data_IF_363203326705
#
_entry.id   IF_363203326705
#
_cell.length_a   1.000
_cell.length_b   1.000
_cell.length_c   1.000
_cell.angle_alpha   90.00
_cell.angle_beta   90.00
_cell.angle_gamma   90.00
#
_symmetry.space_group_name_H-M   'P 1'
#
loop_
_entity.id
_entity.type
_entity.pdbx_description
1 polymer ?
#
# COMPACT_ATOMS: atom_id res chain seq x y z
N UNK A 1 -20.73 6.92 34.34
CA UNK A 1 -21.44 6.76 33.34
C UNK A 1 -20.41 6.73 32.47
N UNK A 2 -20.70 5.34 31.59
CA UNK A 2 -19.19 5.32 30.79
C UNK A 2 -19.21 5.99 29.57
N UNK A 3 -18.38 6.23 28.99
CA UNK A 3 -17.89 7.53 27.76
C UNK A 3 -18.29 6.58 26.42
N UNK A 4 -18.90 7.38 25.63
CA UNK A 4 -19.60 6.95 24.77
C UNK A 4 -19.15 7.58 23.44
N UNK A 5 -18.68 6.21 22.44
CA UNK A 5 -17.76 6.68 21.44
C UNK A 5 -16.24 7.05 21.48
N UNK A 6 -15.37 6.31 21.59
CA UNK A 6 -14.16 6.05 20.65
C UNK A 6 -14.47 6.19 19.52
N UNK A 7 -14.44 7.07 18.58
CA UNK A 7 -14.62 6.54 17.32
C UNK A 7 -13.72 5.35 17.06
N UNK A 8 -13.90 4.37 16.19
CA UNK A 8 -12.72 3.10 15.49
C UNK A 8 -11.79 4.09 15.41
N UNK A 9 -10.81 4.15 16.31
CA UNK A 9 -9.47 5.03 16.20
C UNK A 9 -8.95 4.26 15.24
N UNK A 10 -8.93 5.66 14.20
CA UNK A 10 -8.35 5.05 12.96
C UNK A 10 -7.15 3.96 13.09
N UNK A 11 -7.59 2.65 12.83
CA UNK A 11 -7.22 1.73 12.94
C UNK A 11 -5.61 2.31 12.43
N UNK A 12 -4.67 1.60 13.10
CA UNK A 12 -3.17 1.25 13.49
C UNK A 12 -2.98 0.96 11.70
N UNK A 13 -3.55 1.30 10.54
CA UNK A 13 -2.96 0.87 9.29
C UNK A 13 -1.37 1.23 9.44
N UNK A 14 -0.40 -0.09 9.18
CA UNK A 14 0.78 0.27 9.11
C UNK A 14 0.82 -0.48 7.40
N UNK A 15 1.48 0.01 6.67
CA UNK A 15 1.61 -0.82 5.63
C UNK A 15 3.28 -1.18 5.26
N UNK A 16 3.69 -2.77 5.55
CA UNK A 16 4.32 -3.21 5.64
C UNK A 16 5.09 -3.83 3.69
N UNK A 17 5.92 -3.36 3.42
CA UNK A 17 6.40 -3.86 1.84
C UNK A 17 7.55 -4.73 2.12
N UNK A 18 7.79 -5.90 1.47
CA UNK A 18 8.75 -6.72 1.77
C UNK A 18 9.96 -6.15 0.95
N UNK A 19 9.97 -5.24 0.00
CA UNK A 19 11.33 -4.82 -0.43
C UNK A 19 11.03 -3.45 -0.93
N UNK A 20 12.21 -2.49 -0.65
CA UNK A 20 12.24 -1.18 -1.58
C UNK A 20 12.91 -1.08 -2.79
N UNK A 21 13.50 -1.85 -3.02
CA UNK A 21 14.81 -2.10 -3.96
C UNK A 21 14.20 -2.83 -5.04
N UNK A 22 14.12 -2.21 -6.33
CA UNK A 22 13.31 -3.03 -7.59
C UNK A 22 14.58 -2.81 -8.66
N UNK A 23 15.10 -3.32 -9.90
CA UNK A 23 16.17 -3.53 -10.59
C UNK A 23 14.92 -2.75 -12.41
N UNK A 24 15.24 -2.60 -13.19
CA UNK A 24 14.84 -1.93 -14.40
C UNK A 24 14.67 -3.65 -14.76
N UNK A 25 13.11 -4.16 -15.23
CA UNK A 25 12.93 -4.87 -15.91
C UNK A 25 12.16 -6.36 -14.91
N UNK A 26 12.56 -6.17 -13.75
CA UNK A 26 12.63 -6.73 -12.65
C UNK A 26 10.70 -6.90 -12.71
N UNK A 27 9.95 -7.99 -12.42
CA UNK A 27 8.59 -8.57 -12.01
C UNK A 27 8.56 -9.07 -10.91
N UNK A 28 8.30 -8.31 -9.68
CA UNK A 28 8.23 -8.69 -8.52
C UNK A 28 6.76 -8.88 -8.07
N UNK A 29 6.35 -9.95 -6.73
CA UNK A 29 4.70 -9.56 -6.37
C UNK A 29 5.03 -8.47 -5.18
N UNK A 30 4.35 -7.83 -4.98
CA UNK A 30 3.58 -6.77 -3.93
C UNK A 30 2.81 -7.44 -2.97
N UNK A 31 3.04 -7.08 -1.79
CA UNK A 31 3.23 -7.69 -0.38
C UNK A 31 3.27 -6.56 0.36
N UNK A 32 1.64 -6.51 0.74
CA UNK A 32 1.26 -4.90 1.68
C UNK A 32 0.67 -6.04 2.96
N UNK A 33 0.93 -5.74 3.91
CA UNK A 33 0.37 -6.39 5.19
C UNK A 33 -0.43 -5.27 5.71
N UNK A 34 -1.55 -4.87 6.04
CA UNK A 34 -2.29 -3.96 6.54
C UNK A 34 -2.89 -4.81 8.17
N UNK A 35 -1.92 -3.85 8.63
CA UNK A 35 -2.18 -3.72 10.66
C UNK A 35 -3.13 -3.29 11.13
N UNK A 36 -3.55 -3.96 11.96
CA UNK A 36 -4.48 -2.99 12.74
C UNK A 36 -4.50 -3.14 14.77
N UNK A 37 -5.48 -2.45 15.46
CA UNK A 37 -5.42 -3.03 17.00
C UNK A 37 -5.69 -4.25 17.03
N UNK A 38 -6.57 -5.02 16.32
CA UNK A 38 -6.92 -6.51 16.54
C UNK A 38 -6.38 -7.29 15.82
N UNK A 39 -5.42 -7.28 15.17
CA UNK A 39 -4.36 -8.04 14.62
C UNK A 39 -4.32 -7.52 12.84
N UNK A 40 -3.45 -8.72 12.28
CA UNK A 40 -3.08 -8.78 10.66
C UNK A 40 -4.41 -8.29 10.47
N UNK A 41 -5.02 -7.48 8.77
CA UNK A 41 -5.67 -7.81 8.05
C UNK A 41 -6.18 -8.90 7.39
N UNK A 42 -6.57 -9.78 7.20
CA UNK A 42 -6.91 -10.82 5.94
C UNK A 42 -7.83 -10.60 5.07
N UNK A 43 -6.88 -10.91 3.78
CA UNK A 43 -6.97 -9.94 2.78
C UNK A 43 -7.62 -8.76 2.12
N UNK A 44 -6.69 -7.83 3.18
CA UNK A 44 -7.33 -6.38 2.42
C UNK A 44 -7.22 -5.74 1.16
N UNK A 45 -8.59 -5.86 1.09
CA UNK A 45 -8.73 -4.97 -0.43
C UNK A 45 -7.88 -3.26 -0.42
N UNK A 46 -7.06 -3.51 -1.69
CA UNK A 46 -6.37 -2.44 -1.45
C UNK A 46 -5.78 -1.95 -3.23
N UNK A 47 -6.29 -0.62 -3.17
CA UNK A 47 -5.92 0.15 -4.37
C UNK A 47 -4.76 1.19 -4.65
N UNK A 48 -4.09 -0.20 -5.57
CA UNK A 48 -2.24 0.57 -5.50
C UNK A 48 -1.95 1.05 -6.89
N UNK A 49 -1.83 2.60 -6.82
CA UNK A 49 -1.69 3.42 -8.34
C UNK A 49 0.22 3.81 -7.80
N UNK A 50 0.64 3.92 -9.25
CA UNK A 50 2.12 4.60 -9.15
C UNK A 50 2.23 5.49 -9.92
N UNK A 51 2.22 6.87 -8.90
CA UNK A 51 2.36 7.90 -9.08
C UNK A 51 3.51 8.34 -10.26
N UNK A 52 4.46 7.67 -10.66
CA UNK A 52 5.77 7.56 -11.68
C UNK A 52 5.52 6.55 -12.52
N UNK A 53 4.62 5.93 -13.36
CA UNK A 53 4.62 5.66 -14.60
C UNK A 53 5.60 4.76 -15.60
N UNK A 54 6.61 5.95 -15.65
CA UNK A 54 7.70 5.86 -16.16
C UNK A 54 8.57 4.85 -15.82
N UNK A 55 8.76 5.06 -14.56
CA UNK A 55 10.00 4.33 -13.32
C UNK A 55 9.45 2.83 -12.87
N UNK A 56 8.28 2.97 -12.54
CA UNK A 56 7.30 2.03 -11.61
C UNK A 56 5.85 1.97 -12.20
N UNK A 57 5.79 0.92 -12.68
CA UNK A 57 4.48 -0.01 -13.02
C UNK A 57 3.80 -0.53 -11.81
N UNK A 58 2.29 -1.04 -11.65
CA UNK A 58 1.89 -1.58 -10.73
C UNK A 58 0.54 -2.43 -12.03
N UNK A 59 0.92 -3.47 -12.07
CA UNK A 59 -0.69 -4.00 -12.63
C UNK A 59 -1.83 -3.72 -12.48
N UNK A 60 -2.80 -4.29 -13.08
CA UNK A 60 -3.97 -3.80 -13.46
C UNK A 60 -4.78 -4.19 -12.22
N UNK A 61 -3.99 -5.62 -11.84
CA UNK A 61 -4.83 -5.87 -9.99
C UNK A 61 -3.94 -5.62 -8.78
N UNK A 62 -2.86 -4.81 -8.74
CA UNK A 62 -2.48 -4.30 -8.00
C UNK A 62 -1.59 -4.84 -6.78
N UNK A 63 -1.27 -5.94 -7.39
CA UNK A 63 -0.20 -6.89 -6.59
C UNK A 63 0.96 -7.40 -7.05
N UNK A 64 1.40 -6.28 -8.34
CA UNK A 64 2.97 -7.03 -8.62
C UNK A 64 2.97 -5.52 -9.31
N UNK A 65 4.33 -5.49 -9.10
CA UNK A 65 5.39 -4.46 -9.27
C UNK A 65 6.56 -4.45 -10.75
N UNK A 66 6.61 -3.40 -11.42
CA UNK A 66 7.05 -3.85 -12.54
C UNK A 66 7.73 -2.87 -12.40
N UNK A 67 9.32 -2.56 -12.67
CA UNK A 67 10.83 -1.87 -13.15
C UNK A 67 10.81 -1.46 -14.59
N UNK A 68 10.66 0.34 -14.69
CA UNK A 68 10.55 0.42 -16.31
C UNK A 68 11.51 1.47 -16.19
N UNK A 69 12.18 2.20 -15.22
CA UNK A 69 13.16 3.70 -15.64
C UNK A 69 13.88 3.38 -14.28
N UNK A 70 15.29 3.74 -13.83
CA UNK A 70 16.08 3.47 -12.92
C UNK A 70 15.51 5.23 -12.21
N UNK A 71 15.11 5.04 -10.94
CA UNK A 71 15.06 6.24 -9.86
C UNK A 71 14.71 5.98 -8.85
N UNK A 72 13.41 6.94 -8.60
CA UNK A 72 12.75 6.59 -6.92
C UNK A 72 10.98 7.08 -7.62
N UNK A 73 10.53 5.87 -7.03
CA UNK A 73 8.38 6.46 -7.95
C UNK A 73 7.89 6.31 -6.73
N UNK A 74 6.94 7.14 -6.67
CA UNK A 74 5.93 6.79 -5.44
C UNK A 74 4.84 5.98 -5.77
N UNK A 75 4.33 5.23 -4.67
CA UNK A 75 2.77 4.09 -4.58
C UNK A 75 2.09 4.88 -3.95
N UNK A 76 1.07 5.17 -4.66
CA UNK A 76 0.07 6.02 -4.01
C UNK A 76 -1.18 4.31 -2.92
N UNK A 77 -1.01 4.30 -2.20
CA UNK A 77 -1.35 2.95 -1.28
C UNK A 77 -3.00 3.38 -0.81
N UNK A 78 -3.92 3.00 -0.79
CA UNK A 78 -5.06 3.16 -0.33
C UNK A 78 -6.14 2.10 -0.09
N UNK A 79 -6.47 1.90 1.44
CA UNK A 79 -7.22 0.43 1.77
C UNK A 79 -8.76 0.86 1.15
N UNK A 80 -8.96 -0.33 0.39
CA UNK A 80 -10.59 -0.06 -0.51
C UNK A 80 -11.21 -0.99 0.73
N UNK A 81 -11.64 -0.67 1.79
CA UNK A 81 -12.66 -1.31 2.69
C UNK A 81 -14.14 -0.77 2.81
N UNK A 82 -14.94 -2.02 2.34
CA UNK A 82 -16.25 -1.13 2.59
C UNK A 82 -16.95 -1.44 4.18
N UNK A 83 -15.80 -1.94 5.07
CA UNK A 83 -16.46 -2.45 6.29
C UNK A 83 -15.60 -0.74 7.03
N UNK A 84 -15.05 -0.15 6.97
CA UNK A 84 -14.55 0.64 7.63
C UNK A 84 -15.17 1.98 7.39
N UNK A 85 -16.12 2.23 8.36
CA UNK A 85 -16.93 3.71 8.72
C UNK A 85 -15.37 4.95 9.17
N UNK A 86 -14.82 5.22 8.02
CA UNK A 86 -13.61 6.07 9.00
C UNK A 86 -13.01 6.49 7.63
N UNK A 87 -12.42 7.64 7.80
CA UNK A 87 -11.19 8.61 7.12
C UNK A 87 -10.65 7.16 6.38
N UNK A 88 -10.41 6.23 5.18
CA UNK A 88 -9.52 5.43 3.98
C UNK A 88 -8.44 5.75 4.46
N UNK A 89 -7.32 5.15 5.48
CA UNK A 89 -6.14 5.40 5.65
C UNK A 89 -5.62 5.55 3.86
N UNK A 90 -4.61 6.13 3.61
CA UNK A 90 -4.28 6.43 2.13
C UNK A 90 -2.31 6.58 3.09
N UNK A 91 -1.40 5.71 2.06
CA UNK A 91 -0.14 6.06 2.38
C UNK A 91 0.86 6.03 1.41
N UNK A 92 1.61 7.35 0.93
CA UNK A 92 2.62 7.49 -0.06
C UNK A 92 3.79 6.36 0.44
N UNK A 93 4.14 5.70 -0.34
CA UNK A 93 5.31 4.34 -0.24
C UNK A 93 6.16 4.73 -1.30
N UNK A 94 7.97 4.97 -0.95
CA UNK A 94 8.53 5.42 -1.97
C UNK A 94 9.59 4.08 -2.29
N UNK A 95 9.68 3.80 -3.60
CA UNK A 95 10.46 2.39 -3.86
C UNK A 95 11.77 3.02 -5.01
N UNK A 96 12.71 2.52 -4.69
CA UNK A 96 13.91 2.92 -5.39
C UNK A 96 14.11 1.43 -6.49
N UNK A 97 13.85 2.00 -7.54
CA UNK A 97 14.13 1.23 -9.25
C UNK A 97 15.90 1.79 -9.44
N UNK A 98 16.74 0.72 -9.29
CA UNK A 98 17.94 0.26 -9.75
C UNK A 98 18.24 0.13 -11.61
N UNK A 99 18.99 0.71 -11.99
CA UNK A 99 19.89 0.68 -13.51
C UNK A 99 19.80 -0.79 -13.71
#
# INVERSE_FOLDING_TARGET
MTDVFDPPGAADISFVFADSLLSVGDTIPLTVVVRTAAGDLANPHLRVTSLDPTLLQVNSRGDTLIGIGPGRATLDVQLVSSVITGAMPDTLYTIRVRP
#
